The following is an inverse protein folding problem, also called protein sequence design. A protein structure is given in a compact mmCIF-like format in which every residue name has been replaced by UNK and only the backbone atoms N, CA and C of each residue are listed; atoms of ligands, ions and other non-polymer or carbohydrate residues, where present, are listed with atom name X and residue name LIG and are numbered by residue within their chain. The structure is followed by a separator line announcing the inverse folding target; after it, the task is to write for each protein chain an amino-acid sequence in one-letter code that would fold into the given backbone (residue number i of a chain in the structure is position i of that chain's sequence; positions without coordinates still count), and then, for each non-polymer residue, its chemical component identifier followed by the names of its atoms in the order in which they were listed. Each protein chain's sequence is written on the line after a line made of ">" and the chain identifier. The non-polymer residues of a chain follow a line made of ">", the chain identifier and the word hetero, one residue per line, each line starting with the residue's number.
data_IF_462213822922
#
_entry.id   IF_462213822922
#
_cell.length_a   1.000
_cell.length_b   1.000
_cell.length_c   1.000
_cell.angle_alpha   90.00
_cell.angle_beta   90.00
_cell.angle_gamma   90.00
#
_symmetry.space_group_name_H-M   'P 1'
#
loop_
_entity.id
_entity.type
_entity.pdbx_description
1 polymer ?
#
# COMPACT_ATOMS: atom_id res chain seq x y z
N UNK A 1 50.69 -31.53 -18.03
CA UNK A 1 50.85 -32.04 -16.37
C UNK A 1 50.70 -30.38 -15.61
N UNK A 2 49.59 -29.68 -15.32
CA UNK A 2 49.67 -28.66 -14.40
C UNK A 2 49.05 -28.20 -14.06
N UNK A 3 47.72 -28.26 -14.38
CA UNK A 3 46.57 -27.58 -14.51
C UNK A 3 45.22 -28.23 -13.56
N UNK A 4 45.42 -29.29 -13.11
CA UNK A 4 44.05 -29.46 -12.30
C UNK A 4 44.36 -29.88 -10.49
N UNK A 5 44.78 -29.04 -10.04
CA UNK A 5 44.91 -29.14 -8.68
C UNK A 5 44.54 -28.04 -7.66
N UNK A 6 44.03 -26.35 -8.97
CA UNK A 6 44.13 -25.47 -8.14
C UNK A 6 41.92 -25.34 -7.73
N UNK A 7 41.36 -26.43 -8.38
CA UNK A 7 39.72 -26.83 -8.18
C UNK A 7 39.18 -26.84 -6.79
N UNK A 8 39.53 -27.37 -5.76
CA UNK A 8 39.34 -28.07 -4.53
C UNK A 8 39.13 -27.37 -3.54
N UNK A 9 40.25 -25.71 -3.72
CA UNK A 9 40.26 -25.22 -2.09
C UNK A 9 38.65 -24.33 -2.24
N UNK A 10 37.93 -23.99 -3.03
CA UNK A 10 36.94 -23.53 -3.06
C UNK A 10 35.40 -23.68 -2.37
N UNK A 11 35.40 -25.13 -2.61
CA UNK A 11 33.92 -25.57 -2.15
C UNK A 11 34.03 -25.66 -0.45
N UNK A 12 34.37 -25.37 -0.09
CA UNK A 12 34.48 -25.31 2.06
C UNK A 12 34.32 -24.34 2.40
N UNK A 13 34.34 -23.04 1.50
CA UNK A 13 33.75 -21.53 2.00
C UNK A 13 32.63 -21.29 1.83
N UNK A 14 31.82 -21.72 1.07
CA UNK A 14 30.07 -21.58 0.84
C UNK A 14 29.30 -22.58 1.71
N UNK A 15 29.73 -23.15 2.41
CA UNK A 15 28.86 -24.10 2.96
C UNK A 15 28.66 -23.81 4.61
N UNK A 16 29.08 -21.97 4.51
CA UNK A 16 29.20 -21.22 5.68
C UNK A 16 28.09 -19.99 5.57
N UNK A 17 27.14 -20.25 4.50
CA UNK A 17 26.13 -18.76 4.47
C UNK A 17 24.67 -19.93 4.90
N UNK A 18 24.54 -19.18 6.02
CA UNK A 18 23.28 -19.28 6.76
C UNK A 18 22.16 -19.80 5.68
N UNK A 19 21.22 -20.89 5.33
CA UNK A 19 19.93 -20.50 4.07
C UNK A 19 18.83 -20.18 4.90
N UNK A 20 19.08 -19.30 5.51
CA UNK A 20 17.65 -18.50 6.32
C UNK A 20 16.94 -17.44 5.34
N UNK A 21 17.11 -17.66 3.44
CA UNK A 21 16.45 -17.22 2.52
C UNK A 21 15.33 -17.89 2.62
N UNK A 22 14.51 -18.32 3.54
CA UNK A 22 13.04 -18.79 3.66
C UNK A 22 12.54 -18.29 4.46
N UNK A 23 12.77 -16.81 4.66
CA UNK A 23 11.45 -16.17 5.31
C UNK A 23 10.27 -15.56 4.40
N UNK A 24 9.66 -16.36 4.50
CA UNK A 24 8.66 -16.14 3.64
C UNK A 24 8.18 -14.34 3.71
N UNK A 25 8.20 -14.23 2.53
CA UNK A 25 7.97 -12.71 1.94
C UNK A 25 6.16 -13.39 2.06
N UNK A 26 5.81 -13.14 2.95
CA UNK A 26 3.85 -12.72 2.94
C UNK A 26 4.49 -11.86 4.56
N UNK A 27 5.17 -10.28 3.95
CA UNK A 27 5.25 -9.55 4.89
C UNK A 27 3.67 -9.21 4.62
N UNK A 28 2.42 -9.42 4.93
CA UNK A 28 1.24 -9.17 5.11
C UNK A 28 1.62 -7.73 5.52
N UNK A 29 1.66 -6.32 4.73
CA UNK A 29 1.97 -5.44 5.27
C UNK A 29 0.44 -5.10 5.85
N UNK A 30 1.18 -4.85 6.93
CA UNK A 30 0.28 -5.04 8.68
C UNK A 30 -0.95 -3.47 8.19
N UNK A 31 -2.18 -3.66 7.69
CA UNK A 31 -2.90 -3.00 7.69
C UNK A 31 -3.46 -2.26 8.62
N UNK A 32 -3.41 -3.06 9.74
CA UNK A 32 -3.36 -2.62 11.14
C UNK A 32 -2.51 -1.37 11.80
N UNK A 33 -1.71 -1.33 11.31
CA UNK A 33 -0.32 0.09 11.50
C UNK A 33 -0.66 1.32 10.90
N UNK A 34 -1.46 1.79 10.18
CA UNK A 34 -1.88 2.83 9.73
C UNK A 34 -2.89 3.47 9.66
N UNK A 35 -3.94 3.00 10.02
CA UNK A 35 -5.48 3.43 10.66
C UNK A 35 -4.87 4.88 11.31
N UNK A 36 -5.21 5.72 10.71
CA UNK A 36 -5.14 7.38 11.44
C UNK A 36 -6.48 7.39 11.99
N UNK A 37 -6.43 7.98 13.26
CA UNK A 37 -7.56 7.85 14.28
C UNK A 37 -8.34 8.92 13.38
N UNK A 38 -8.18 9.76 12.44
CA UNK A 38 -8.83 10.29 11.40
C UNK A 38 -8.69 10.83 9.82
N UNK A 39 -9.40 11.44 9.14
CA UNK A 39 -9.38 12.21 8.05
C UNK A 39 -7.42 12.89 7.98
N UNK A 40 -6.53 12.40 7.74
CA UNK A 40 -4.84 13.01 6.98
C UNK A 40 -5.58 14.69 6.05
N UNK A 41 -6.39 14.56 5.39
CA UNK A 41 -6.60 15.12 4.21
C UNK A 41 -8.31 14.66 3.43
N UNK A 42 -8.68 16.06 2.70
CA UNK A 42 -9.88 15.83 2.33
C UNK A 42 -9.69 15.51 0.66
N UNK A 43 -8.52 15.35 0.62
CA UNK A 43 -7.94 15.35 -0.85
C UNK A 43 -6.75 14.00 -0.69
N UNK A 44 -7.39 12.59 -1.46
CA UNK A 44 -6.34 11.68 -1.38
C UNK A 44 -6.22 10.81 -3.00
N UNK A 45 -5.45 10.33 -3.39
CA UNK A 45 -5.21 9.78 -4.56
C UNK A 45 -5.34 8.24 -4.48
N UNK A 46 -6.62 7.36 -5.00
CA UNK A 46 -6.51 5.70 -4.88
C UNK A 46 -6.19 5.43 -6.25
N UNK A 47 -5.91 4.52 -6.29
CA UNK A 47 -5.92 3.05 -7.91
C UNK A 47 -7.20 3.00 -8.24
N UNK A 48 -7.89 3.15 -9.02
CA UNK A 48 -8.97 3.11 -10.24
C UNK A 48 -9.17 3.86 -10.79
N UNK A 49 -10.62 4.08 -11.76
CA UNK A 49 -10.98 5.26 -12.62
C UNK A 49 -12.30 5.18 -12.07
N UNK A 50 -12.97 6.70 -11.83
CA UNK A 50 -14.38 6.80 -11.86
C UNK A 50 -15.15 6.48 -12.10
N UNK A 51 -15.90 5.99 -11.59
CA UNK A 51 -17.66 4.83 -11.71
C UNK A 51 -18.85 6.30 -11.94
N UNK A 52 -19.56 5.38 -12.32
CA UNK A 52 -20.94 6.20 -12.59
C UNK A 52 -21.31 6.75 -11.07
N UNK A 53 -20.87 6.00 -10.08
CA UNK A 53 -20.87 6.72 -8.58
C UNK A 53 -19.60 6.77 -8.25
N UNK A 54 -18.98 7.49 -9.11
CA UNK A 54 -17.47 8.47 -8.31
C UNK A 54 -17.52 9.15 -6.88
N UNK A 55 -18.57 9.75 -6.97
CA UNK A 55 -18.41 10.39 -5.41
C UNK A 55 -18.27 9.56 -4.12
N UNK A 56 -19.53 8.47 -4.52
CA UNK A 56 -19.26 7.64 -3.35
C UNK A 56 -18.59 6.33 -3.06
N UNK A 57 -17.82 5.96 -4.37
CA UNK A 57 -16.81 5.38 -4.27
C UNK A 57 -15.48 6.32 -3.82
N UNK A 58 -15.35 7.27 -3.73
CA UNK A 58 -14.20 8.34 -3.27
C UNK A 58 -14.45 8.41 -1.58
N UNK A 59 -15.74 8.59 -1.45
CA UNK A 59 -16.15 8.31 0.26
C UNK A 59 -15.86 6.96 0.80
N UNK A 60 -16.16 5.82 0.01
CA UNK A 60 -15.97 4.48 0.67
C UNK A 60 -14.31 4.46 0.84
N UNK A 61 -13.34 4.81 -0.14
CA UNK A 61 -11.84 4.94 0.05
C UNK A 61 -11.56 5.46 1.05
N UNK A 62 -12.06 6.48 1.24
CA UNK A 62 -11.27 8.04 1.93
C UNK A 62 -11.76 6.97 3.79
N UNK A 63 -13.22 6.00 3.67
CA UNK A 63 -13.48 6.02 4.98
C UNK A 63 -12.57 4.56 5.48
N UNK A 64 -12.01 3.62 4.53
CA UNK A 64 -11.76 2.72 4.23
C UNK A 64 -10.06 2.94 4.77
N UNK A 65 -9.63 4.12 4.72
CA UNK A 65 -8.65 4.47 5.29
C UNK A 65 -7.95 4.70 6.55
N UNK A 66 -9.64 5.12 7.36
CA UNK A 66 -9.75 5.75 8.84
C UNK A 66 -10.19 4.40 9.77
N UNK A 67 -9.97 5.06 10.90
CA UNK A 67 -10.30 4.45 11.89
C UNK A 67 -12.25 3.72 11.98
N UNK A 68 -12.63 2.86 12.17
CA UNK A 68 -14.38 2.37 11.84
C UNK A 68 -14.97 3.05 12.60
N UNK A 69 -14.55 3.47 13.88
CA UNK A 69 -15.53 4.41 14.70
C UNK A 69 -15.91 5.91 14.49
N UNK A 70 -15.09 6.43 13.17
CA UNK A 70 -15.45 7.93 12.37
C UNK A 70 -16.74 7.56 11.70
N UNK A 71 -17.19 8.35 12.53
CA UNK A 71 -19.01 8.64 11.81
C UNK A 71 -18.63 9.56 11.06
N UNK A 72 -19.05 9.79 9.47
CA UNK A 72 -19.13 11.11 8.75
C UNK A 72 -21.06 11.50 8.39
N UNK A 73 -21.08 12.71 8.88
CA UNK A 73 -22.46 13.07 8.33
C UNK A 73 -22.17 12.70 6.47
N UNK A 74 -23.62 12.98 5.66
CA UNK A 74 -23.08 12.78 4.35
C UNK A 74 -22.37 14.02 3.83
N UNK A 75 -20.97 13.53 2.90
CA UNK A 75 -19.95 14.41 2.95
C UNK A 75 -20.04 14.15 0.81
N UNK A 76 -20.79 15.53 0.28
CA UNK A 76 -20.13 15.01 -1.08
C UNK A 76 -18.15 15.48 -1.53
N UNK A 77 -18.30 13.82 -2.40
CA UNK A 77 -17.12 14.14 -2.78
C UNK A 77 -17.03 13.80 -4.91
N UNK A 78 -15.56 14.42 -4.64
CA UNK A 78 -15.52 14.56 -6.00
C UNK A 78 -14.77 13.68 -6.55
N UNK A 79 -14.89 12.86 -7.77
CA UNK A 79 -13.82 12.04 -8.37
C UNK A 79 -13.15 12.85 -9.66
N UNK A 80 -11.90 12.97 -9.54
CA UNK A 80 -11.45 13.01 -11.15
C UNK A 80 -10.34 11.82 -11.36
N UNK A 81 -10.27 11.55 -12.77
CA UNK A 81 -9.79 10.65 -13.08
C UNK A 81 -8.05 11.08 -13.13
N UNK A 82 -6.77 10.02 -12.75
CA UNK A 82 -5.81 10.57 -12.86
C UNK A 82 -4.99 9.67 -13.82
N UNK A 83 -3.57 9.99 -14.58
CA UNK A 83 -2.80 9.17 -15.00
C UNK A 83 -2.76 7.81 -14.09
N UNK A 84 -2.26 6.76 -15.10
CA UNK A 84 -1.79 5.57 -14.72
C UNK A 84 -3.04 4.29 -13.52
N UNK A 85 -3.98 4.89 -13.70
CA UNK A 85 -5.33 4.27 -13.31
C UNK A 85 -5.49 4.63 -11.69
N UNK A 86 -5.47 5.99 -11.83
CA UNK A 86 -5.45 6.39 -10.59
C UNK A 86 -6.57 7.52 -10.19
N UNK A 87 -7.28 7.50 -9.26
CA UNK A 87 -8.41 8.86 -9.14
C UNK A 87 -7.92 9.32 -7.73
N UNK A 88 -8.12 10.99 -8.06
CA UNK A 88 -8.18 11.68 -7.35
C UNK A 88 -9.81 12.18 -6.49
N UNK A 89 -9.63 11.95 -5.21
CA UNK A 89 -11.06 12.16 -4.50
C UNK A 89 -10.73 13.24 -3.63
N UNK A 90 -11.54 14.19 -4.19
CA UNK A 90 -11.75 15.34 -3.24
C UNK A 90 -12.73 15.61 -2.37
N UNK A 91 -13.34 15.52 -1.03
CA UNK A 91 -14.37 15.82 0.13
C UNK A 91 -14.57 17.47 0.43
N UNK A 92 -14.62 18.01 0.09
CA UNK A 92 -14.69 19.21 0.50
C UNK A 92 -15.16 19.54 1.73
N UNK A 93 -16.26 19.21 1.46
CA UNK A 93 -17.26 19.98 2.61
C UNK A 93 -17.00 18.59 4.23
N UNK A 94 -16.39 17.84 4.04
CA UNK A 94 -15.81 16.71 4.84
C UNK A 94 -14.82 17.57 6.31
N UNK A 95 -15.21 17.23 7.43
CA UNK A 95 -14.93 17.78 8.59
C UNK A 95 -13.97 17.42 9.17
N UNK A 96 -12.85 17.86 8.96
CA UNK A 96 -11.63 16.99 9.60
C UNK A 96 -11.06 18.32 10.32
N UNK A 97 -10.89 18.05 12.20
CA UNK A 97 -10.34 18.92 13.07
C UNK A 97 -8.74 18.27 12.75
#
# INVERSE_FOLDING_TARGET
>A
MKFAAILLVTCVLFSLLPSHLSQGEESSMNIDAQRRPWCPSKKQVFGGSCGNDGAQQCLNNLLSTWDPSVRLSPVSCNCTPQPNNNILCSCPNMICP
#
